data_IF_581309860476
#
_entry.id   IF_581309860476
#
_cell.length_a   1.000
_cell.length_b   1.000
_cell.length_c   1.000
_cell.angle_alpha   90.00
_cell.angle_beta   90.00
_cell.angle_gamma   90.00
#
_symmetry.space_group_name_H-M   'P 1'
#
loop_
_entity.id
_entity.type
_entity.pdbx_description
1 polymer ?
#
# COMPACT_ATOMS: atom_id res chain seq x y z
N UNK A 1 1.68 3.57 -9.52
CA UNK A 1 0.58 2.61 -9.26
C UNK A 1 0.24 1.93 -7.77
N UNK A 2 1.11 2.54 -6.45
CA UNK A 2 0.94 2.12 -5.35
C UNK A 2 -0.15 2.94 -4.83
N UNK A 3 -0.15 4.13 -4.89
CA UNK A 3 -1.23 5.00 -5.02
C UNK A 3 -2.72 4.64 -5.07
N UNK A 4 -3.16 4.01 -6.43
CA UNK A 4 -3.76 3.63 -6.91
C UNK A 4 -4.75 2.54 -6.29
N UNK A 5 -3.52 1.43 -5.89
CA UNK A 5 -3.92 0.02 -5.15
C UNK A 5 -4.34 0.42 -3.94
N UNK A 6 -3.63 1.62 -2.88
CA UNK A 6 -4.13 1.99 -1.46
C UNK A 6 -5.24 2.59 -2.12
N UNK A 7 -5.85 3.23 -2.67
CA UNK A 7 -6.83 4.11 -2.90
C UNK A 7 -7.93 3.30 -2.81
N UNK A 8 -7.68 1.85 -3.83
CA UNK A 8 -9.11 0.59 -3.55
C UNK A 8 -9.22 0.08 -2.47
N UNK A 9 -7.80 0.11 -1.24
CA UNK A 9 -7.71 -0.49 -0.64
C UNK A 9 -8.35 0.53 0.90
N UNK A 10 -8.87 1.56 0.44
CA UNK A 10 -9.26 2.36 0.86
C UNK A 10 -10.90 2.50 0.96
N UNK A 11 -11.27 1.92 -0.14
CA UNK A 11 -12.30 2.60 -0.65
C UNK A 11 -13.70 0.83 -0.28
N UNK A 12 -12.82 -0.41 0.01
CA UNK A 12 -13.37 -1.81 0.44
C UNK A 12 -13.23 -1.30 1.96
N UNK A 13 -13.12 -0.21 2.87
CA UNK A 13 -13.28 0.17 4.62
C UNK A 13 -15.51 0.19 4.57
N UNK A 14 -15.67 1.24 3.24
CA UNK A 14 -16.78 1.33 3.53
C UNK A 14 -17.88 0.00 2.86
N UNK A 15 -17.38 -1.10 2.88
CA UNK A 15 -17.88 -2.12 2.09
C UNK A 15 -19.19 -2.78 3.41
N UNK A 16 -18.37 -3.12 4.57
CA UNK A 16 -19.54 -3.54 5.48
C UNK A 16 -20.49 -1.89 5.86
N UNK A 17 -20.30 -0.50 6.02
CA UNK A 17 -21.14 0.55 6.52
C UNK A 17 -22.12 0.17 5.12
N UNK A 18 -21.77 0.00 3.84
CA UNK A 18 -23.14 0.02 3.14
C UNK A 18 -23.69 -1.31 2.55
N UNK A 19 -23.45 -2.10 3.80
CA UNK A 19 -24.52 -3.14 3.36
C UNK A 19 -23.96 -4.12 2.70
N UNK A 20 -22.62 -4.44 2.17
CA UNK A 20 -21.62 -5.36 1.46
C UNK A 20 -22.36 -6.67 1.61
N UNK A 21 -22.43 -8.00 0.54
CA UNK A 21 -22.69 -9.36 1.48
C UNK A 21 -21.47 -9.48 1.95
N UNK A 22 -20.98 -10.92 2.85
CA UNK A 22 -20.61 -11.26 3.43
C UNK A 22 -19.56 -11.80 2.46
N UNK A 23 -19.79 -12.76 1.06
CA UNK A 23 -19.12 -13.03 0.17
C UNK A 23 -17.83 -12.04 -0.41
N UNK A 24 -19.01 -10.27 -0.42
CA UNK A 24 -17.86 -9.45 -0.99
C UNK A 24 -16.93 -8.86 -0.13
N UNK A 25 -17.28 -8.69 1.39
CA UNK A 25 -16.24 -8.49 2.36
C UNK A 25 -14.90 -9.56 2.26
N UNK A 26 -15.46 -11.08 2.24
CA UNK A 26 -13.81 -11.91 2.22
C UNK A 26 -13.30 -11.37 0.87
N UNK A 27 -13.93 -10.98 -0.50
CA UNK A 27 -13.15 -11.00 -1.44
C UNK A 27 -11.90 -9.45 -1.68
N UNK A 28 -13.29 -8.40 -0.57
CA UNK A 28 -12.37 -7.31 -0.45
C UNK A 28 -11.05 -7.26 0.63
N UNK A 29 -11.40 -8.20 1.82
CA UNK A 29 -10.42 -8.33 2.74
C UNK A 29 -9.58 -9.15 2.19
N UNK A 30 -9.29 -10.07 0.95
CA UNK A 30 -8.14 -10.99 0.73
C UNK A 30 -7.91 -9.79 -0.37
N UNK A 31 -8.32 -9.07 -1.92
CA UNK A 31 -8.43 -7.73 -1.81
C UNK A 31 -7.01 -6.92 -1.33
N UNK A 32 -7.45 -6.48 0.11
CA UNK A 32 -6.48 -5.83 1.03
C UNK A 32 -5.35 -6.02 1.40
N UNK A 33 -5.40 -7.61 1.99
CA UNK A 33 -4.35 -8.70 2.19
C UNK A 33 -2.63 -8.50 1.28
N UNK A 34 -3.69 -8.73 0.01
CA UNK A 34 -2.78 -9.29 -1.79
C UNK A 34 -2.30 -7.92 -1.93
N UNK A 35 -3.27 -6.73 -2.03
CA UNK A 35 -2.69 -5.44 -2.15
C UNK A 35 -1.76 -4.59 -1.49
N UNK A 36 -1.65 -5.41 0.18
CA UNK A 36 -0.66 -4.44 0.87
C UNK A 36 0.54 -5.09 1.15
N UNK A 37 0.72 -6.56 0.49
CA UNK A 37 2.16 -7.14 0.20
C UNK A 37 2.34 -6.62 -1.60
N UNK A 38 1.55 -6.62 -2.50
CA UNK A 38 2.25 -5.88 -3.96
C UNK A 38 2.61 -4.59 -3.28
N UNK A 39 2.18 -3.92 -2.63
CA UNK A 39 2.33 -2.30 -2.11
C UNK A 39 3.86 -2.64 -1.63
N UNK A 40 3.97 -3.30 -0.86
CA UNK A 40 5.14 -3.74 -0.24
C UNK A 40 6.43 -4.14 -1.07
N UNK A 41 6.28 -5.19 -1.77
CA UNK A 41 7.12 -5.58 -3.11
C UNK A 41 7.66 -4.00 -3.78
N UNK A 42 6.22 -3.57 -4.18
CA UNK A 42 6.47 -2.27 -5.04
C UNK A 42 7.40 -1.58 -4.31
N UNK A 43 7.22 -1.05 -3.35
CA UNK A 43 8.09 -0.31 -2.42
C UNK A 43 9.80 -0.62 -1.56
N UNK A 44 9.88 -1.18 -1.91
CA UNK A 44 10.94 -2.39 -1.57
C UNK A 44 11.78 -2.18 -3.28
N UNK A 45 10.69 -2.62 -4.56
CA UNK A 45 11.57 -2.83 -5.76
C UNK A 45 11.99 -1.02 -6.22
N UNK A 46 10.92 -0.53 -5.47
CA UNK A 46 11.57 1.17 -5.75
C UNK A 46 12.63 1.67 -5.08
N UNK A 47 12.49 1.32 -3.86
CA UNK A 47 13.94 1.54 -3.62
C UNK A 47 15.21 0.97 -3.63
N UNK A 48 15.40 -0.02 -4.44
CA UNK A 48 16.60 -1.57 -4.52
C UNK A 48 16.75 -0.57 -6.19
N UNK A 49 15.67 -0.24 -6.86
CA UNK A 49 15.88 0.61 -8.28
C UNK A 49 16.35 2.07 -8.39
N UNK A 50 15.91 2.88 -7.81
CA UNK A 50 16.10 3.74 -7.05
C UNK A 50 17.53 4.37 -6.30
N UNK A 51 17.97 3.00 -5.72
CA UNK A 51 19.31 3.26 -5.11
C UNK A 51 20.70 2.36 -6.05
N UNK A 52 20.38 1.43 -6.87
CA UNK A 52 21.23 1.15 -7.84
C UNK A 52 21.09 2.51 -9.03
N UNK A 53 20.55 3.64 -9.84
CA UNK A 53 20.06 4.45 -10.42
C UNK A 53 21.20 5.46 -9.84
N UNK A 54 21.28 5.74 -8.36
CA UNK A 54 21.68 6.94 -7.50
C UNK A 54 23.16 6.52 -7.49
N UNK A 55 23.74 5.49 -7.75
CA UNK A 55 25.10 5.14 -7.65
C UNK A 55 25.61 4.89 -9.11
N UNK A 56 25.01 4.71 -10.22
CA UNK A 56 25.06 4.52 -11.54
C UNK A 56 25.64 5.86 -11.98
N UNK A 57 24.24 6.91 -11.88
CA UNK A 57 24.34 8.47 -11.97
C UNK A 57 24.77 9.26 -11.21
N UNK A 58 25.58 10.14 -11.38
CA UNK A 58 26.10 11.27 -10.37
C UNK A 58 25.24 12.42 -9.83
N UNK A 59 24.57 12.67 -10.92
CA UNK A 59 23.36 13.39 -11.29
C UNK A 59 22.35 13.88 -10.10
N UNK A 60 22.04 12.20 -9.13
CA UNK A 60 21.19 11.90 -8.32
C UNK A 60 21.63 12.75 -7.02
N UNK A 61 21.06 13.73 -6.73
CA UNK A 61 21.67 14.06 -5.60
C UNK A 61 20.70 13.69 -3.98
N UNK A 62 21.81 14.11 -2.77
CA UNK A 62 21.50 13.55 -1.25
C UNK A 62 20.04 13.57 -1.56
N UNK A 63 19.20 15.04 -2.26
CA UNK A 63 17.72 15.10 -1.68
C UNK A 63 17.19 14.12 -2.52
N UNK A 64 17.01 13.92 -3.84
CA UNK A 64 16.21 12.92 -4.27
C UNK A 64 16.41 11.67 -3.57
N UNK A 65 17.33 11.16 -3.03
CA UNK A 65 17.35 9.64 -2.22
C UNK A 65 16.06 10.08 -0.81
N UNK A 66 16.41 10.97 -0.30
CA UNK A 66 15.57 11.29 0.84
C UNK A 66 14.30 11.68 0.67
N UNK A 67 13.91 12.15 -1.02
CA UNK A 67 12.33 11.98 -1.43
C UNK A 67 11.83 10.74 -1.61
N UNK A 68 12.64 9.63 -2.25
CA UNK A 68 12.12 8.12 -2.14
C UNK A 68 11.82 7.66 -1.03
N UNK A 69 12.90 8.10 -0.34
CA UNK A 69 12.40 7.31 1.28
C UNK A 69 11.59 7.83 2.23
N UNK A 70 11.25 9.44 2.04
CA UNK A 70 10.07 10.06 2.47
C UNK A 70 8.97 9.23 2.03
N UNK A 71 8.81 9.54 0.24
CA UNK A 71 7.36 8.53 -0.11
C UNK A 71 7.29 7.18 -0.01
N UNK A 72 8.81 6.53 0.15
CA UNK A 72 8.63 5.13 0.55
C UNK A 72 7.69 5.07 2.23
N UNK A 73 7.84 5.76 2.75
CA UNK A 73 7.60 5.85 4.96
C UNK A 73 6.35 5.95 4.73
N UNK A 74 5.84 7.15 4.00
CA UNK A 74 4.58 8.15 3.61
C UNK A 74 3.45 6.39 3.31
N UNK A 75 3.96 5.97 2.30
CA UNK A 75 3.31 4.77 1.35
C UNK A 75 2.73 3.44 1.83
N UNK A 76 4.12 2.85 2.85
CA UNK A 76 4.01 2.09 3.65
C UNK A 76 3.21 2.19 4.82
N UNK A 77 3.23 3.76 5.86
CA UNK A 77 2.05 4.06 7.17
C UNK A 77 1.08 4.00 6.40
N UNK A 78 0.29 4.61 5.00
CA UNK A 78 -1.03 4.63 5.07
C UNK A 78 -1.34 2.90 4.41
N UNK A 79 -0.43 2.23 4.03
CA UNK A 79 -0.61 0.49 3.88
C UNK A 79 -1.19 -0.40 5.37
N UNK A 80 -0.34 0.32 6.10
CA UNK A 80 -0.55 -0.22 7.42
C UNK A 80 -1.92 0.22 8.32
N UNK A 81 -2.03 1.65 8.02
CA UNK A 81 -3.12 2.25 8.65
C UNK A 81 -4.46 1.63 8.05
N UNK A 82 -4.48 1.44 6.70
CA UNK A 82 -5.96 0.89 6.31
C UNK A 82 -5.75 -0.88 6.23
N UNK A 83 -4.52 -1.48 6.25
CA UNK A 83 -4.67 -2.59 6.84
C UNK A 83 -5.03 -3.44 8.10
N UNK A 84 -4.20 -2.38 8.89
CA UNK A 84 -4.99 -2.48 10.41
C UNK A 84 -6.91 -1.88 10.42
N UNK A 85 -6.88 -0.87 9.79
CA UNK A 85 -8.51 -1.10 9.65
C UNK A 85 -9.42 -1.93 8.59
N UNK A 86 -9.02 -2.58 8.01
CA UNK A 86 -9.63 -3.46 7.25
C UNK A 86 -9.37 -4.91 7.68
N UNK A 87 -8.57 -4.89 8.65
CA UNK A 87 -8.66 -6.24 9.62
C UNK A 87 -10.30 -5.93 11.23
N UNK A 88 -10.38 -4.75 11.21
CA UNK A 88 -11.44 -4.16 12.39
C UNK A 88 -12.76 -4.21 11.71
N UNK A 89 -12.92 -3.02 9.84
CA UNK A 89 -13.88 -2.77 9.55
C UNK A 89 -14.43 -3.93 7.99
N UNK A 90 -13.33 -4.41 7.75
CA UNK A 90 -13.29 -5.90 6.46
C UNK A 90 -13.54 -7.19 6.60
N UNK A 91 -12.97 -7.67 7.75
CA UNK A 91 -12.92 -8.96 8.02
C UNK A 91 -13.75 -9.64 8.08
N UNK A 92 -14.04 -10.76 7.52
CA UNK A 92 -15.65 -11.67 7.67
C UNK A 92 -15.12 -12.57 9.02
N UNK A 93 -14.05 -13.04 9.24
CA UNK A 93 -13.99 -13.36 10.81
C UNK A 93 -14.28 -12.91 12.31
N UNK A 94 -14.67 -11.22 12.18
CA UNK A 94 -15.19 -10.27 13.17
C UNK A 94 -16.61 -10.04 13.05
#
# INVERSE_FOLDING_TARGET
VADKILFFMFLTLFGKPFGASPETLESFYTFDKVGGVIVLLLMIGYFIYGRYESRKYTSCTSCQIGNMIGSMVKRLGVALAIGTAAYFFVNPAL
#
